data_IF_656667058926
#
_entry.id   IF_656667058926
#
_cell.length_a   1.000
_cell.length_b   1.000
_cell.length_c   1.000
_cell.angle_alpha   90.00
_cell.angle_beta   90.00
_cell.angle_gamma   90.00
#
_symmetry.space_group_name_H-M   'P 1'
#
loop_
_entity.id
_entity.type
_entity.pdbx_description
1 polymer ?
#
# COMPACT_ATOMS: atom_id res chain seq x y z
N UNK A 1 -9.85 54.61 -45.35
CA UNK A 1 -9.56 53.31 -46.82
C UNK A 1 -9.45 52.20 -45.42
N UNK A 2 -10.33 51.37 -45.36
CA UNK A 2 -10.25 50.64 -44.49
C UNK A 2 -9.42 48.97 -44.58
N UNK A 3 -9.10 48.68 -43.53
CA UNK A 3 -8.39 47.44 -43.34
C UNK A 3 -8.41 47.13 -41.59
N UNK A 4 -9.50 47.22 -40.75
CA UNK A 4 -9.82 46.24 -39.60
C UNK A 4 -9.40 44.81 -39.94
N UNK A 5 -8.65 44.35 -39.18
CA UNK A 5 -8.31 42.92 -39.05
C UNK A 5 -7.99 42.39 -37.69
N UNK A 6 -9.24 42.01 -37.45
CA UNK A 6 -9.82 40.85 -36.48
C UNK A 6 -8.78 40.64 -34.68
N UNK A 7 -9.34 41.09 -33.97
CA UNK A 7 -9.82 39.98 -32.78
C UNK A 7 -9.08 39.35 -32.49
N UNK A 8 -8.37 40.06 -30.97
CA UNK A 8 -8.96 38.49 -29.65
C UNK A 8 -8.53 39.15 -28.68
N UNK A 9 -9.62 39.44 -27.77
CA UNK A 9 -10.12 39.80 -26.49
C UNK A 9 -9.48 39.08 -25.67
N UNK A 10 -8.43 39.56 -25.00
CA UNK A 10 -7.83 38.59 -23.33
C UNK A 10 -7.77 39.73 -22.71
N UNK A 11 -8.95 40.71 -21.67
CA UNK A 11 -8.68 41.54 -20.86
C UNK A 11 -7.59 40.83 -20.14
N UNK A 12 -7.07 42.04 -19.54
CA UNK A 12 -6.57 42.58 -17.96
C UNK A 12 -6.57 41.40 -16.93
N UNK A 13 -5.62 41.07 -16.25
CA UNK A 13 -4.98 42.22 -15.08
C UNK A 13 -3.97 41.20 -14.49
N UNK A 14 -2.96 42.29 -14.48
CA UNK A 14 -1.96 42.32 -13.46
C UNK A 14 -2.09 41.78 -12.20
N UNK A 15 -1.03 41.67 -12.13
CA UNK A 15 0.11 41.99 -10.21
C UNK A 15 1.31 41.83 -10.72
N UNK A 16 1.98 42.96 -10.21
CA UNK A 16 3.41 43.51 -9.93
C UNK A 16 4.25 42.49 -9.32
N UNK A 17 5.68 42.27 -10.46
CA UNK A 17 6.66 41.26 -9.93
C UNK A 17 7.41 42.51 -8.08
N UNK A 18 6.95 42.13 -7.45
CA UNK A 18 8.17 42.59 -6.29
C UNK A 18 8.66 41.90 -6.24
N UNK A 19 10.45 41.92 -6.14
CA UNK A 19 11.28 40.97 -5.63
C UNK A 19 11.40 41.29 -4.00
N UNK A 20 10.86 40.35 -3.57
CA UNK A 20 11.27 40.45 -1.79
C UNK A 20 11.97 38.96 -1.78
N UNK A 21 12.81 38.54 -1.57
CA UNK A 21 14.04 37.59 -0.74
C UNK A 21 13.36 36.48 -1.29
N UNK A 22 14.33 35.18 -2.11
CA UNK A 22 14.27 33.77 -2.33
C UNK A 22 14.70 33.36 -1.11
N UNK A 23 13.83 33.60 0.38
CA UNK A 23 14.10 32.44 1.24
C UNK A 23 13.64 31.03 0.55
N UNK A 24 14.23 30.11 0.55
CA UNK A 24 13.27 28.80 0.10
C UNK A 24 12.09 28.47 0.65
N UNK A 25 10.79 29.19 0.03
CA UNK A 25 9.65 28.04 0.01
C UNK A 25 10.40 26.95 -0.11
N UNK A 26 10.84 26.14 1.49
CA UNK A 26 10.90 24.90 1.33
C UNK A 26 9.39 24.64 1.36
N UNK A 27 8.56 23.74 -0.20
CA UNK A 27 7.97 23.05 0.15
C UNK A 27 7.80 22.54 1.51
N UNK A 28 6.76 22.96 2.25
CA UNK A 28 6.13 22.07 3.18
C UNK A 28 5.31 21.25 2.32
N UNK A 29 5.89 20.28 1.71
CA UNK A 29 5.95 18.66 1.92
C UNK A 29 5.62 18.78 3.63
N UNK A 30 5.05 18.87 4.42
CA UNK A 30 4.43 18.12 5.36
C UNK A 30 4.54 16.65 4.68
N UNK A 31 5.33 16.17 4.84
CA UNK A 31 5.57 14.44 5.30
C UNK A 31 4.76 14.73 6.02
N UNK A 32 3.31 14.26 5.95
CA UNK A 32 1.89 13.60 6.54
C UNK A 32 2.92 12.58 7.34
N UNK A 33 3.98 12.30 8.29
CA UNK A 33 4.73 11.36 7.99
C UNK A 33 3.63 10.14 8.55
N UNK A 34 3.24 9.06 7.34
CA UNK A 34 2.44 7.98 7.33
C UNK A 34 3.45 6.95 8.77
N UNK A 35 2.52 7.04 9.80
CA UNK A 35 3.00 6.05 10.56
C UNK A 35 2.24 4.71 10.46
N UNK A 36 3.30 3.64 9.80
CA UNK A 36 2.79 2.22 10.14
C UNK A 36 2.18 1.98 11.60
N UNK A 37 1.22 2.51 12.25
CA UNK A 37 0.93 2.27 13.68
C UNK A 37 -0.39 1.51 13.61
N UNK A 38 -0.92 1.24 15.00
CA UNK A 38 -1.91 0.61 15.53
C UNK A 38 -3.22 1.14 15.03
N UNK A 39 -3.01 2.62 15.42
CA UNK A 39 -4.12 3.60 15.02
C UNK A 39 -4.86 3.80 13.75
N UNK A 40 -3.82 3.73 12.89
CA UNK A 40 -3.61 3.97 11.13
C UNK A 40 -4.04 2.80 10.14
N UNK A 41 -3.39 1.42 11.01
CA UNK A 41 -3.78 -0.10 10.74
C UNK A 41 -5.08 -0.10 10.87
N UNK A 42 -5.78 0.07 12.59
CA UNK A 42 -7.22 0.24 12.19
C UNK A 42 -8.37 0.70 11.57
N UNK A 43 -7.86 2.25 10.99
CA UNK A 43 -8.57 2.83 10.10
C UNK A 43 -8.66 2.19 8.52
N UNK A 44 -7.27 1.37 8.17
CA UNK A 44 -7.31 0.70 7.16
C UNK A 44 -8.66 -0.88 7.56
N UNK A 45 -7.93 -1.70 8.31
CA UNK A 45 -9.36 -2.41 8.41
C UNK A 45 -10.62 -1.89 8.19
N UNK A 46 -11.06 -0.47 9.43
CA UNK A 46 -12.56 0.20 8.68
C UNK A 46 -13.00 0.27 7.54
N UNK A 47 -11.86 1.18 6.99
CA UNK A 47 -11.87 0.97 5.49
C UNK A 47 -12.24 -0.08 4.61
N UNK A 48 -11.52 -1.35 4.80
CA UNK A 48 -11.73 -2.25 3.97
C UNK A 48 -13.08 -3.11 4.39
N UNK A 49 -13.45 -3.25 5.65
CA UNK A 49 -14.63 -3.66 6.20
C UNK A 49 -15.82 -2.79 5.62
N UNK A 50 -15.81 -1.11 5.25
CA UNK A 50 -16.78 -0.40 4.93
C UNK A 50 -16.60 -0.69 3.41
N UNK A 51 -16.09 -1.50 3.00
CA UNK A 51 -15.61 -1.62 1.48
C UNK A 51 -16.20 -3.06 0.88
N UNK A 52 -16.36 -4.13 1.58
CA UNK A 52 -16.43 -5.35 1.51
C UNK A 52 -17.42 -5.68 0.31
N UNK A 53 -18.34 -4.84 -0.31
CA UNK A 53 -19.44 -4.76 -1.13
C UNK A 53 -18.47 -4.74 -2.55
N UNK A 54 -17.28 -4.08 -2.40
CA UNK A 54 -16.71 -3.62 -3.81
C UNK A 54 -15.64 -4.65 -4.63
N UNK A 55 -15.37 -6.07 -3.05
CA UNK A 55 -14.45 -6.86 -3.49
C UNK A 55 -15.30 -7.79 -4.79
N UNK A 56 -14.52 -8.14 -5.50
CA UNK A 56 -15.00 -9.21 -6.28
C UNK A 56 -15.22 -10.22 -5.63
N UNK A 57 -16.25 -10.93 -6.11
CA UNK A 57 -16.60 -12.28 -5.79
C UNK A 57 -15.45 -13.55 -5.38
N UNK A 58 -14.56 -13.77 -6.07
CA UNK A 58 -13.22 -14.96 -6.05
C UNK A 58 -12.71 -14.30 -5.28
N UNK A 59 -12.32 -13.07 -4.72
CA UNK A 59 -11.01 -12.33 -4.01
C UNK A 59 -12.16 -12.65 -2.57
N UNK A 60 -13.14 -12.04 -2.33
CA UNK A 60 -14.07 -12.06 -1.34
C UNK A 60 -14.19 -13.97 -0.41
N UNK A 61 -14.46 -14.56 -1.43
CA UNK A 61 -14.61 -15.93 -1.42
C UNK A 61 -13.07 -16.59 -0.69
N UNK A 62 -12.00 -16.10 -1.13
CA UNK A 62 -10.57 -16.10 -0.58
C UNK A 62 -10.27 -15.85 0.65
N UNK A 63 -11.05 -14.47 1.06
CA UNK A 63 -10.97 -13.86 2.17
C UNK A 63 -11.55 -14.19 3.21
N UNK A 64 -12.44 -14.87 3.25
CA UNK A 64 -13.76 -15.27 3.88
C UNK A 64 -13.40 -16.38 5.08
N UNK A 65 -13.28 -16.20 6.29
CA UNK A 65 -13.03 -17.23 7.31
C UNK A 65 -11.38 -17.57 7.52
N UNK A 66 -10.91 -16.91 7.02
CA UNK A 66 -9.51 -17.07 7.13
C UNK A 66 -8.69 -15.88 8.28
N UNK A 67 -7.36 -16.28 8.92
CA UNK A 67 -6.67 -16.47 9.90
C UNK A 67 -5.16 -14.93 9.03
N UNK A 68 -5.42 -14.18 9.20
CA UNK A 68 -4.40 -13.42 8.42
C UNK A 68 -3.23 -13.23 9.28
N UNK A 69 -1.99 -13.29 9.07
CA UNK A 69 -1.05 -12.30 9.39
C UNK A 69 -0.38 -11.13 8.36
N UNK A 70 0.26 -10.41 8.54
CA UNK A 70 0.30 -8.79 7.74
C UNK A 70 1.40 -8.48 8.47
N UNK A 71 2.14 -8.62 7.62
CA UNK A 71 3.80 -8.48 7.66
C UNK A 71 4.16 -7.18 6.90
N UNK A 72 4.96 -5.86 7.30
CA UNK A 72 4.88 -4.58 6.58
C UNK A 72 6.47 -4.33 6.66
N UNK A 73 6.84 -4.39 5.68
CA UNK A 73 8.46 -4.37 5.87
C UNK A 73 9.02 -2.94 5.48
N UNK A 74 9.77 -2.29 6.83
CA UNK A 74 10.48 -1.38 6.90
C UNK A 74 12.11 -1.17 6.93
N UNK A 75 12.43 -0.07 6.90
CA UNK A 75 14.21 0.23 7.08
C UNK A 75 14.38 0.12 8.63
N UNK A 76 13.27 0.54 9.82
CA UNK A 76 13.54 0.37 10.79
C UNK A 76 13.31 -0.66 11.71
N UNK A 77 12.77 -2.11 11.06
CA UNK A 77 11.99 -3.29 11.40
C UNK A 77 10.79 -3.31 10.51
N UNK A 78 10.23 -4.44 10.51
CA UNK A 78 9.19 -5.36 10.02
C UNK A 78 8.18 -5.13 11.42
N UNK A 79 6.77 -4.85 10.64
CA UNK A 79 5.46 -4.38 11.51
C UNK A 79 4.74 -5.20 11.21
N UNK A 80 4.17 -6.23 12.69
CA UNK A 80 3.58 -7.48 12.30
C UNK A 80 2.54 -7.41 13.29
N UNK A 81 1.38 -7.66 12.04
CA UNK A 81 -0.29 -7.69 12.32
C UNK A 81 -0.88 -8.72 12.44
N UNK A 82 -1.58 -9.01 12.93
CA UNK A 82 -2.73 -10.34 12.51
C UNK A 82 -4.11 -9.80 12.31
N UNK A 83 -4.86 -10.40 11.25
CA UNK A 83 -6.56 -10.07 11.63
C UNK A 83 -7.02 -11.60 11.07
N UNK A 84 -8.43 -11.67 12.00
CA UNK A 84 -9.82 -12.79 11.58
C UNK A 84 -10.67 -12.50 10.92
N UNK A 85 -10.85 -12.82 9.75
CA UNK A 85 -11.90 -12.98 9.18
C UNK A 85 -13.15 -13.99 9.39
N UNK A 86 -14.42 -13.51 9.20
CA UNK A 86 -15.33 -14.48 9.08
C UNK A 86 -15.61 -15.13 7.70
N UNK A 87 -16.94 -15.60 7.43
CA UNK A 87 -17.46 -16.30 6.19
C UNK A 87 -17.92 -15.04 5.71
N UNK A 88 -18.16 -13.75 5.69
CA UNK A 88 -18.62 -12.62 4.67
C UNK A 88 -16.73 -12.14 4.13
N UNK A 89 -15.56 -12.50 4.57
CA UNK A 89 -14.46 -11.53 4.84
C UNK A 89 -14.35 -10.65 5.26
N UNK A 90 -14.94 -10.24 6.35
CA UNK A 90 -15.77 -8.90 7.27
C UNK A 90 -14.20 -9.54 8.16
N UNK A 91 -13.63 -8.46 8.68
CA UNK A 91 -11.87 -8.85 9.86
C UNK A 91 -12.94 -8.28 10.46
N UNK A 92 -12.91 -9.44 11.77
CA UNK A 92 -13.73 -9.48 13.20
C UNK A 92 -12.66 -9.06 14.45
N UNK A 93 -11.29 -9.29 14.49
CA UNK A 93 -10.39 -9.19 15.14
C UNK A 93 -9.48 -9.11 14.63
N UNK A 94 -8.10 -7.93 14.83
CA UNK A 94 -6.82 -7.25 14.51
C UNK A 94 -5.89 -7.12 15.55
N UNK A 95 -4.85 -7.36 15.51
CA UNK A 95 -3.66 -7.66 16.94
C UNK A 95 -2.55 -6.90 16.22
N UNK A 96 -1.51 -6.43 16.91
CA UNK A 96 0.17 -6.02 16.91
C UNK A 96 0.99 -7.29 17.11
N UNK A 97 0.29 -8.43 16.37
CA UNK A 97 1.33 -9.84 16.46
C UNK A 97 1.10 -10.67 15.86
N UNK A 98 2.20 -11.47 15.15
CA UNK A 98 1.36 -12.59 14.31
C UNK A 98 0.94 -14.09 15.18
N UNK A 99 -0.02 -14.35 14.56
CA UNK A 99 -1.01 -15.53 15.14
C UNK A 99 -0.07 -17.04 14.69
N UNK A 100 0.47 -18.08 15.08
CA UNK A 100 0.80 -19.04 15.14
C UNK A 100 0.49 -20.30 13.82
N UNK A 101 -0.84 -20.26 13.83
CA UNK A 101 -1.70 -21.02 12.60
C UNK A 101 -2.34 -19.85 11.51
N UNK A 102 -1.94 -19.33 10.54
CA UNK A 102 -2.26 -18.41 10.12
C UNK A 102 -3.17 -18.90 8.93
N UNK A 103 -3.72 -18.64 7.61
CA UNK A 103 -4.07 -19.37 6.51
C UNK A 103 -3.88 -18.26 5.84
N UNK A 104 -3.70 -16.98 5.68
CA UNK A 104 -3.36 -16.39 4.68
C UNK A 104 -1.88 -15.60 5.35
N UNK A 105 -0.93 -15.11 4.53
CA UNK A 105 0.13 -14.44 4.74
C UNK A 105 -0.09 -13.23 4.02
N UNK A 106 0.01 -12.45 4.24
CA UNK A 106 0.32 -11.10 3.41
C UNK A 106 1.48 -10.16 3.92
N UNK A 107 2.30 -10.09 2.52
CA UNK A 107 3.46 -9.13 2.33
C UNK A 107 3.36 -7.93 2.18
N UNK A 108 3.87 -6.62 2.25
CA UNK A 108 3.99 -5.16 2.05
C UNK A 108 4.97 -4.46 2.35
N UNK A 109 5.51 -3.30 1.43
CA UNK A 109 6.17 -2.39 2.80
C UNK A 109 5.64 -0.80 3.14
N UNK A 110 6.19 -0.71 4.24
CA UNK A 110 5.47 0.54 4.66
C UNK A 110 5.72 1.46 3.59
N UNK A 111 6.24 1.82 2.53
CA UNK A 111 5.88 2.66 1.36
C UNK A 111 4.51 2.78 0.61
N UNK A 112 4.66 1.30 0.87
CA UNK A 112 3.01 1.18 -0.16
C UNK A 112 1.58 1.03 1.01
N UNK A 113 2.21 0.99 2.07
CA UNK A 113 0.85 1.06 3.06
C UNK A 113 0.54 2.55 2.95
N UNK A 114 1.79 3.76 3.07
CA UNK A 114 1.59 4.72 3.29
C UNK A 114 1.15 4.97 1.81
N UNK A 115 1.31 5.31 0.90
CA UNK A 115 0.80 5.42 -0.49
C UNK A 115 -0.56 5.31 -0.65
N UNK A 116 -1.22 4.13 0.02
CA UNK A 116 -2.66 3.59 0.20
C UNK A 116 -3.26 4.30 0.61
N UNK A 117 -2.82 4.96 2.03
CA UNK A 117 -3.37 5.71 3.15
C UNK A 117 -3.20 7.02 2.78
N UNK A 118 -2.66 7.60 2.40
CA UNK A 118 -2.39 8.83 1.65
C UNK A 118 -3.24 9.26 0.00
N UNK A 119 -3.56 7.94 -0.38
CA UNK A 119 -4.56 7.97 -1.58
C UNK A 119 -5.81 8.40 -1.64
N UNK A 120 -6.47 9.67 -2.60
CA UNK A 120 -7.88 9.75 -2.42
C UNK A 120 -8.82 8.34 -2.19
N UNK A 121 -8.36 7.08 -3.49
CA UNK A 121 -8.74 6.32 -2.94
C UNK A 121 -8.10 5.02 -2.49
N UNK A 122 -8.17 5.09 -1.06
CA UNK A 122 -7.08 4.01 -1.09
C UNK A 122 -7.86 2.38 -1.13
N UNK A 123 -9.05 2.21 -1.34
CA UNK A 123 -9.24 1.08 -1.86
C UNK A 123 -8.72 0.72 -3.27
N UNK A 124 -8.79 2.02 -4.54
CA UNK A 124 -8.07 1.66 -5.72
C UNK A 124 -6.79 1.14 -5.13
N UNK A 125 -6.26 2.39 -4.99
CA UNK A 125 -4.39 2.17 -4.79
C UNK A 125 -4.20 0.67 -4.15
N UNK A 126 -4.85 0.42 -3.27
CA UNK A 126 -4.95 -1.55 -2.34
C UNK A 126 -4.78 -2.43 -3.64
N UNK A 127 -5.68 -2.35 -4.44
CA UNK A 127 -5.98 -2.85 -5.59
C UNK A 127 -4.76 -3.00 -6.76
N UNK A 128 -4.69 -2.06 -6.91
CA UNK A 128 -3.84 -1.90 -8.01
C UNK A 128 -2.01 -2.13 -7.22
N UNK A 129 -1.80 -1.79 -6.05
CA UNK A 129 -0.81 -2.35 -5.35
C UNK A 129 -0.96 -4.00 -5.57
N UNK A 130 -1.94 -4.47 -5.33
CA UNK A 130 -2.47 -5.68 -5.21
C UNK A 130 -1.56 -6.57 -6.80
N UNK A 131 -2.33 -5.64 -7.50
CA UNK A 131 -2.17 -6.19 -9.09
C UNK A 131 -0.58 -6.08 -9.67
N UNK A 132 0.35 -5.19 -8.94
CA UNK A 132 1.32 -4.78 -9.11
C UNK A 132 2.63 -5.42 -8.61
N UNK A 133 2.18 -6.36 -7.88
CA UNK A 133 3.08 -7.12 -7.23
C UNK A 133 3.51 -6.78 -5.91
N UNK A 134 3.21 -5.06 -5.33
CA UNK A 134 3.77 -4.75 -4.26
C UNK A 134 3.04 -5.37 -2.84
N UNK A 135 1.82 -5.89 -3.03
CA UNK A 135 1.31 -6.35 -1.55
C UNK A 135 0.95 -7.75 -2.74
N UNK A 136 1.64 -8.96 -1.61
CA UNK A 136 1.49 -10.21 -1.79
C UNK A 136 0.56 -10.95 -1.13
N UNK A 137 -0.72 -12.09 -1.26
CA UNK A 137 -1.33 -12.83 -0.76
C UNK A 137 -0.50 -14.18 -0.64
N UNK A 138 -0.31 -15.10 0.36
CA UNK A 138 -0.36 -16.34 0.41
C UNK A 138 -1.03 -17.08 1.00
N UNK A 139 -1.52 -18.36 -0.17
CA UNK A 139 -2.38 -18.80 0.99
C UNK A 139 -1.32 -19.80 2.17
N UNK A 140 -1.31 -19.85 3.41
CA UNK A 140 -0.35 -20.45 4.13
C UNK A 140 -0.71 -21.31 4.83
N UNK A 141 -0.63 -23.42 4.70
CA UNK A 141 -1.56 -24.02 5.56
C UNK A 141 -1.19 -25.71 4.73
N UNK A 142 -1.44 -26.60 5.22
CA UNK A 142 -1.09 -27.79 5.09
C UNK A 142 -1.22 -28.21 3.69
N UNK A 143 -2.33 -27.44 2.79
CA UNK A 143 -3.19 -27.79 1.73
C UNK A 143 -3.05 -26.61 0.72
N UNK A 144 -1.86 -25.85 0.66
CA UNK A 144 -1.59 -24.70 -0.54
C UNK A 144 -0.51 -24.40 -0.43
N UNK A 145 0.45 -25.08 -0.05
CA UNK A 145 1.93 -24.76 -0.30
C UNK A 145 2.39 -25.17 -2.01
N UNK A 146 1.93 -24.26 -2.73
CA UNK A 146 2.72 -23.73 -3.79
C UNK A 146 3.86 -23.01 -3.61
N UNK A 147 5.18 -23.61 -3.69
CA UNK A 147 6.09 -22.78 -3.58
C UNK A 147 6.06 -22.01 -4.19
N UNK A 148 6.16 -20.50 -4.63
CA UNK A 148 6.97 -19.40 -5.32
C UNK A 148 7.75 -18.53 -5.47
N UNK A 149 8.82 -19.60 -4.23
CA UNK A 149 10.34 -18.94 -4.33
C UNK A 149 11.28 -19.84 -5.17
N UNK A 150 11.37 -19.68 -6.14
CA UNK A 150 12.02 -20.34 -7.10
C UNK A 150 13.11 -19.47 -7.99
N UNK A 151 12.44 -17.98 -7.37
CA UNK A 151 13.02 -16.83 -8.35
C UNK A 151 13.81 -16.42 -7.53
N UNK A 152 15.31 -16.66 -7.42
CA UNK A 152 16.20 -15.69 -7.00
C UNK A 152 17.03 -16.63 -5.31
N UNK A 153 17.42 -17.54 -5.16
CA UNK A 153 18.16 -17.72 -4.36
C UNK A 153 19.49 -18.49 -4.76
N UNK A 154 20.01 -18.35 -6.13
CA UNK A 154 20.86 -18.81 -6.94
C UNK A 154 22.69 -17.87 -6.62
N UNK A 155 22.25 -17.13 -5.71
CA UNK A 155 23.66 -16.20 -5.90
C UNK A 155 23.98 -16.46 -4.35
N UNK A 156 25.02 -17.00 -3.88
CA UNK A 156 25.13 -16.94 -2.08
C UNK A 156 25.87 -18.19 -1.33
N UNK A 157 26.23 -19.36 -2.29
CA UNK A 157 27.27 -20.56 -1.72
C UNK A 157 27.56 -21.12 -2.52
N UNK A 158 29.14 -20.49 -2.32
CA UNK A 158 30.02 -21.10 -3.74
C UNK A 158 31.70 -20.84 -3.55
N UNK A 159 31.47 -20.01 -2.43
CA UNK A 159 33.08 -19.62 -1.87
C UNK A 159 33.79 -19.73 -0.99
N UNK A 160 33.10 -20.34 -0.08
CA UNK A 160 33.52 -20.63 1.51
C UNK A 160 33.89 -22.00 2.14
N UNK A 161 34.03 -23.35 0.78
CA UNK A 161 34.71 -24.53 1.19
C UNK A 161 35.31 -24.62 -0.25
N UNK A 162 36.68 -24.19 0.10
CA UNK A 162 37.55 -25.09 -0.79
C UNK A 162 37.88 -26.01 -0.89
N UNK A 163 36.86 -27.34 -1.68
CA UNK A 163 37.48 -28.48 -2.22
C UNK A 163 36.89 -28.66 -3.61
N UNK A 164 38.60 -28.28 -4.18
CA UNK A 164 38.50 -28.79 -5.79
C UNK A 164 37.83 -27.51 -6.71
#
# INVERSE_FOLDING_TARGET
MFKYKSITVAALVVFSVLAVSVAPVAAQSEADSCTVDLEGMQMAVDTYNGNLDQLPGPLRGQLAGERVNVVITSSDGDYEYSAVTNGDARVTSFSEDLVENPTLRVETSESTVCEILDSQNPAAAALDAYRNDDITVEGVGVTKSVTLRVAKTLFGVGSALGLF
#
